data_IF_564892927475
#
_entry.id   IF_564892927475
#
_cell.length_a   1.000
_cell.length_b   1.000
_cell.length_c   1.000
_cell.angle_alpha   90.00
_cell.angle_beta   90.00
_cell.angle_gamma   90.00
#
_symmetry.space_group_name_H-M   'P 1'
#
loop_
_entity.id
_entity.type
_entity.pdbx_description
1 polymer ?
#
# COMPACT_ATOMS: atom_id res chain seq x y z
N UNK A 1 5.94 42.11 -12.49
CA UNK A 1 5.18 40.70 -12.60
C UNK A 1 6.49 39.61 -11.72
N UNK A 2 5.34 39.77 -10.59
CA UNK A 2 6.64 38.90 -9.96
C UNK A 2 5.76 37.10 -10.06
N UNK A 3 6.71 36.33 -10.58
CA UNK A 3 6.26 34.92 -10.43
C UNK A 3 6.13 34.63 -9.08
N UNK A 4 4.85 34.19 -9.06
CA UNK A 4 4.32 33.27 -7.78
C UNK A 4 4.98 32.04 -7.84
N UNK A 5 6.06 32.24 -7.51
CA UNK A 5 7.21 30.63 -7.48
C UNK A 5 5.46 29.61 -5.99
N UNK A 6 5.43 28.76 -6.74
CA UNK A 6 4.29 28.17 -5.75
C UNK A 6 5.43 27.19 -5.09
N UNK A 7 5.13 27.59 -3.89
CA UNK A 7 6.31 27.31 -2.92
C UNK A 7 5.61 25.73 -2.11
N UNK A 8 4.39 25.83 -2.59
CA UNK A 8 3.61 24.30 -2.07
C UNK A 8 3.99 23.31 -3.01
N UNK A 9 4.07 23.61 -4.41
CA UNK A 9 4.41 22.73 -5.36
C UNK A 9 6.04 22.36 -5.28
N UNK A 10 7.16 23.38 -5.28
CA UNK A 10 8.51 23.09 -4.66
C UNK A 10 8.83 22.52 -3.45
N UNK A 11 7.82 22.48 -2.43
CA UNK A 11 8.28 22.32 -1.37
C UNK A 11 7.82 20.66 -1.66
N UNK A 12 6.69 20.61 -2.14
CA UNK A 12 6.68 19.03 -1.94
C UNK A 12 7.38 18.04 -3.42
N UNK A 13 7.99 18.90 -4.02
CA UNK A 13 9.06 18.08 -5.13
C UNK A 13 10.10 18.35 -4.64
N UNK A 14 10.95 19.20 -3.45
CA UNK A 14 11.69 19.31 -2.44
C UNK A 14 11.94 17.97 -1.46
N UNK A 15 10.74 17.72 -1.23
CA UNK A 15 10.19 16.47 -0.23
C UNK A 15 10.07 15.32 -0.85
N UNK A 16 9.34 15.48 -2.30
CA UNK A 16 9.80 13.73 -2.87
C UNK A 16 10.94 13.50 -3.37
N UNK A 17 11.68 14.74 -4.09
CA UNK A 17 12.99 13.95 -3.88
C UNK A 17 14.16 13.75 -2.99
N UNK A 18 14.09 14.29 -2.07
CA UNK A 18 14.89 14.37 -0.68
C UNK A 18 14.14 12.64 -0.04
N UNK A 19 12.98 12.73 -0.06
CA UNK A 19 12.68 10.94 0.82
C UNK A 19 12.39 10.17 -0.29
N UNK A 20 12.59 10.11 -1.71
CA UNK A 20 12.72 9.51 -2.73
C UNK A 20 14.05 8.74 -2.89
N UNK A 21 15.00 9.77 -2.66
CA UNK A 21 16.52 9.10 -2.92
C UNK A 21 16.84 8.34 -1.25
N UNK A 22 16.16 9.16 -0.47
CA UNK A 22 16.49 8.23 1.10
C UNK A 22 15.62 6.58 0.94
N UNK A 23 14.77 6.48 0.38
CA UNK A 23 13.75 5.21 0.17
C UNK A 23 15.05 4.10 -0.77
N UNK A 24 14.66 5.19 -2.06
CA UNK A 24 15.94 4.36 -3.14
C UNK A 24 16.95 3.65 -2.36
N UNK A 25 17.97 4.58 -1.45
CA UNK A 25 18.81 4.49 -0.94
C UNK A 25 18.68 2.94 -0.17
N UNK A 26 17.24 3.21 0.53
CA UNK A 26 17.62 2.16 1.74
C UNK A 26 17.46 1.40 1.34
N UNK A 27 16.01 1.10 0.16
CA UNK A 27 15.72 -0.27 -0.71
C UNK A 27 16.50 -0.91 -1.33
N UNK A 28 17.88 0.04 -2.03
CA UNK A 28 19.31 -0.43 -2.61
C UNK A 28 20.18 -1.10 -1.66
N UNK A 29 19.91 -0.22 -0.55
CA UNK A 29 21.05 -0.96 0.38
C UNK A 29 20.51 -2.47 0.92
N UNK A 30 19.23 -2.51 1.26
CA UNK A 30 18.60 -3.74 1.49
C UNK A 30 18.95 -5.31 0.63
N UNK A 31 18.67 -4.36 -0.60
CA UNK A 31 19.11 -5.42 -1.66
C UNK A 31 20.22 -5.98 -1.92
N UNK A 32 21.41 -5.19 -1.63
CA UNK A 32 23.05 -5.54 -1.52
C UNK A 32 23.09 -5.91 -0.31
N UNK A 33 22.57 -6.19 0.56
CA UNK A 33 23.03 -6.71 1.43
C UNK A 33 22.61 -8.25 1.67
N UNK A 34 21.08 -7.93 1.60
CA UNK A 34 20.38 -9.39 1.39
C UNK A 34 21.18 -10.49 -0.06
N UNK A 35 21.53 -9.62 -0.75
CA UNK A 35 22.03 -10.23 -2.25
C UNK A 35 23.51 -10.78 -1.63
N UNK A 36 24.52 -9.62 -1.28
CA UNK A 36 25.24 -10.93 -0.54
C UNK A 36 25.64 -11.56 0.59
N UNK A 37 25.14 -11.33 1.12
CA UNK A 37 24.86 -12.67 2.01
C UNK A 37 24.22 -14.04 1.86
N UNK A 38 23.44 -13.91 0.74
CA UNK A 38 23.06 -14.90 -0.08
C UNK A 38 24.13 -15.66 -0.88
N UNK A 39 24.76 -14.87 -1.05
CA UNK A 39 26.21 -15.37 -2.18
C UNK A 39 27.34 -16.01 -0.91
N UNK A 40 27.49 -15.52 0.12
CA UNK A 40 28.32 -15.72 1.32
C UNK A 40 27.92 -16.76 2.01
N UNK A 41 26.71 -17.36 1.68
CA UNK A 41 26.56 -19.09 2.41
C UNK A 41 25.98 -20.00 1.58
N UNK A 42 26.23 -19.85 0.36
CA UNK A 42 26.65 -20.45 -1.29
C UNK A 42 27.85 -21.61 -0.62
N UNK A 43 27.52 -22.92 -0.40
CA UNK A 43 29.20 -24.06 0.38
C UNK A 43 30.33 -24.03 -1.04
N UNK A 44 31.36 -23.78 -0.13
CA UNK A 44 32.77 -23.65 -1.63
C UNK A 44 32.77 -24.98 -2.51
N UNK A 45 32.70 -24.35 -4.00
CA UNK A 45 32.98 -25.95 -4.70
C UNK A 45 34.11 -26.66 -4.37
N UNK A 46 34.42 -28.17 -4.66
CA UNK A 46 35.75 -28.21 -4.75
C UNK A 46 36.76 -27.88 -5.55
N UNK A 47 37.82 -27.42 -5.07
CA UNK A 47 39.04 -27.23 -6.15
C UNK A 47 39.74 -28.55 -6.62
N UNK A 48 39.11 -28.57 -7.77
CA UNK A 48 39.87 -29.91 -8.66
C UNK A 48 41.59 -29.48 -8.55
N UNK A 49 42.88 -29.88 -7.74
CA UNK A 49 43.85 -29.45 -7.87
C UNK A 49 44.70 -30.13 -9.00
N UNK A 50 45.52 -29.41 -10.38
CA UNK A 50 45.78 -30.48 -11.76
C UNK A 50 46.96 -30.48 -10.81
N UNK A 51 47.40 -31.96 -10.95
CA UNK A 51 48.66 -32.49 -10.54
C UNK A 51 48.87 -33.60 -11.65
N UNK A 52 49.70 -33.51 -13.25
CA UNK A 52 50.29 -34.69 -13.93
C UNK A 52 50.61 -35.75 -13.42
N UNK A 53 50.11 -37.07 -14.27
CA UNK A 53 50.80 -38.10 -15.12
C UNK A 53 50.72 -39.03 -15.44
N UNK A 54 50.29 -40.21 -16.46
CA UNK A 54 50.56 -41.22 -16.99
C UNK A 54 49.79 -42.58 -16.28
N UNK A 55 48.77 -43.21 -16.59
CA UNK A 55 49.26 -44.87 -17.78
C UNK A 55 47.74 -44.86 -17.95
N UNK A 56 47.05 -45.31 -19.22
CA UNK A 56 46.78 -46.43 -19.83
C UNK A 56 45.06 -46.71 -19.38
N UNK A 57 44.32 -47.37 -20.63
CA UNK A 57 43.38 -48.13 -20.87
C UNK A 57 41.40 -47.54 -20.88
N UNK A 58 41.18 -47.76 -21.96
CA UNK A 58 39.37 -47.17 -22.05
C UNK A 58 38.28 -47.99 -21.99
N UNK A 59 37.00 -47.73 -21.81
CA UNK A 59 36.52 -46.74 -22.48
C UNK A 59 35.16 -46.41 -21.90
N UNK A 60 34.50 -45.59 -22.18
CA UNK A 60 33.09 -44.40 -21.48
C UNK A 60 32.13 -45.43 -21.37
N UNK A 61 31.15 -44.77 -20.56
CA UNK A 61 29.63 -45.03 -20.27
C UNK A 61 29.47 -43.40 -20.01
N UNK A 62 28.77 -43.02 -21.00
CA UNK A 62 28.00 -41.44 -20.77
C UNK A 62 26.89 -42.26 -19.53
N UNK A 63 26.92 -41.09 -19.05
CA UNK A 63 25.29 -40.43 -17.98
C UNK A 63 25.66 -38.81 -18.01
N UNK A 64 24.28 -38.04 -17.90
CA UNK A 64 24.38 -36.99 -18.05
C UNK A 64 24.09 -36.34 -17.21
N UNK A 65 25.58 -35.16 -16.87
CA UNK A 65 25.40 -34.32 -15.33
C UNK A 65 24.36 -33.28 -15.23
N UNK A 66 23.48 -33.56 -14.62
CA UNK A 66 22.32 -32.52 -14.48
C UNK A 66 23.05 -31.23 -14.11
N UNK A 67 23.11 -30.10 -14.76
CA UNK A 67 23.69 -29.09 -14.32
C UNK A 67 22.43 -28.76 -13.23
N UNK A 68 23.61 -27.71 -12.31
CA UNK A 68 22.72 -27.13 -10.74
C UNK A 68 21.40 -26.15 -11.30
N UNK A 69 20.53 -25.89 -10.80
CA UNK A 69 19.34 -24.65 -10.94
C UNK A 69 19.40 -24.12 -9.45
N UNK A 70 20.65 -23.51 -9.11
CA UNK A 70 20.84 -22.66 -7.89
C UNK A 70 20.99 -21.63 -7.84
N UNK A 71 21.35 -21.12 -8.74
CA UNK A 71 21.43 -19.38 -8.62
C UNK A 71 20.62 -18.45 -8.98
N UNK A 72 19.32 -19.04 -9.31
CA UNK A 72 18.04 -17.83 -9.36
C UNK A 72 17.07 -17.27 -8.40
N UNK A 73 17.04 -18.65 -7.34
CA UNK A 73 16.42 -18.30 -6.05
C UNK A 73 16.58 -17.26 -4.95
N UNK A 74 17.96 -16.74 -5.07
CA UNK A 74 18.50 -15.97 -3.83
C UNK A 74 18.07 -14.68 -4.09
N UNK A 75 18.09 -14.27 -5.56
CA UNK A 75 18.15 -12.60 -5.41
C UNK A 75 16.12 -12.40 -5.49
N UNK A 76 15.54 -13.01 -5.65
CA UNK A 76 13.99 -13.31 -6.23
C UNK A 76 13.37 -13.01 -4.21
N UNK A 77 14.32 -13.89 -3.46
CA UNK A 77 13.66 -13.97 -1.81
C UNK A 77 14.21 -12.12 -1.14
N UNK A 78 14.93 -11.41 -1.63
CA UNK A 78 15.70 -10.27 -1.09
C UNK A 78 14.39 -9.44 -1.66
N UNK A 79 13.94 -9.72 -3.04
CA UNK A 79 12.85 -8.05 -3.25
C UNK A 79 11.73 -8.89 -2.38
N UNK A 80 11.25 -10.37 -2.10
CA UNK A 80 10.35 -10.79 -1.76
C UNK A 80 10.33 -10.36 -0.06
N UNK A 81 11.57 -10.16 0.28
CA UNK A 81 11.64 -9.46 2.07
C UNK A 81 11.61 -7.91 2.21
N UNK A 82 11.59 -7.35 1.25
CA UNK A 82 11.71 -5.75 1.37
C UNK A 82 10.41 -5.16 2.32
N UNK A 83 9.41 -5.92 1.84
CA UNK A 83 8.04 -5.26 2.60
C UNK A 83 8.01 -5.35 4.33
N UNK A 84 9.05 -6.54 5.02
CA UNK A 84 9.19 -6.70 5.98
C UNK A 84 9.97 -5.13 6.47
N UNK A 85 11.32 -5.29 5.80
CA UNK A 85 12.41 -3.76 6.09
C UNK A 85 12.08 -2.69 6.03
N UNK A 86 11.43 -1.98 4.71
CA UNK A 86 10.72 -1.05 4.21
C UNK A 86 9.80 -0.26 5.35
N UNK A 87 8.29 -1.58 5.89
CA UNK A 87 7.24 -0.84 6.82
C UNK A 87 7.88 -1.52 7.89
N UNK A 88 8.17 -0.39 9.04
CA UNK A 88 8.67 -0.77 10.33
C UNK A 88 7.20 -1.58 11.06
N UNK A 89 7.58 -2.29 11.88
CA UNK A 89 6.78 -3.41 12.36
C UNK A 89 6.06 -2.87 13.94
N UNK A 90 6.82 -1.88 14.45
CA UNK A 90 7.10 -1.31 15.89
C UNK A 90 5.52 -0.43 16.30
N UNK A 91 4.87 0.20 15.32
CA UNK A 91 4.15 0.27 15.66
C UNK A 91 2.45 -0.32 15.99
N UNK A 92 2.69 -1.31 14.26
CA UNK A 92 1.30 -1.65 14.81
C UNK A 92 0.38 -2.66 15.27
N UNK A 93 0.87 -3.41 16.70
CA UNK A 93 0.60 -3.62 17.79
C UNK A 93 0.22 -2.66 18.26
N UNK A 94 0.47 -1.80 18.85
CA UNK A 94 -0.14 -0.77 20.02
C UNK A 94 -0.59 -0.19 19.54
N UNK A 95 -0.33 0.20 18.30
CA UNK A 95 -1.91 1.20 17.49
C UNK A 95 -3.51 0.41 17.60
N UNK A 96 -3.23 -1.14 17.40
CA UNK A 96 -4.20 -1.71 17.01
C UNK A 96 -4.94 -1.88 19.11
N UNK A 97 -4.06 -2.01 19.83
CA UNK A 97 -4.63 -2.14 20.86
C UNK A 97 -5.46 -0.86 21.70
N UNK A 98 -5.11 0.33 21.21
CA UNK A 98 -5.84 1.93 21.04
C UNK A 98 -7.12 1.69 20.65
N UNK A 99 -7.50 1.05 19.51
CA UNK A 99 -9.31 1.10 19.01
C UNK A 99 -9.68 0.28 19.75
N UNK A 100 -10.67 0.60 20.61
CA UNK A 100 -12.04 0.02 21.34
C UNK A 100 -12.80 -0.12 20.78
N UNK A 101 -13.28 -0.38 19.17
CA UNK A 101 -14.22 -0.31 18.90
C UNK A 101 -13.82 -1.56 17.83
N UNK A 102 -14.18 -2.74 17.92
CA UNK A 102 -13.62 -3.50 17.19
C UNK A 102 -14.39 -3.82 15.27
N UNK A 103 -15.35 -3.05 14.95
CA UNK A 103 -15.52 -3.19 13.68
C UNK A 103 -14.73 -2.73 13.03
N UNK A 104 -13.97 -1.34 13.96
CA UNK A 104 -13.11 -0.33 13.13
C UNK A 104 -11.50 -0.83 13.43
N UNK A 105 -11.36 -1.36 14.26
CA UNK A 105 -10.18 -2.31 14.35
C UNK A 105 -9.67 -3.18 13.38
N UNK A 106 -11.14 -3.98 12.72
CA UNK A 106 -10.58 -4.78 11.73
C UNK A 106 -10.36 -4.01 10.43
N UNK A 107 -11.37 -2.60 10.08
CA UNK A 107 -11.13 -1.81 8.95
C UNK A 107 -8.89 -1.31 8.69
N UNK A 108 -8.87 -0.97 9.98
CA UNK A 108 -7.42 -0.30 10.12
C UNK A 108 -6.20 -1.80 9.87
N UNK A 109 -6.81 -2.98 10.13
CA UNK A 109 -6.29 -3.99 9.77
C UNK A 109 -6.38 -4.04 8.68
N UNK A 110 -7.01 -4.24 7.85
CA UNK A 110 -7.49 -4.48 6.70
C UNK A 110 -6.58 -3.89 5.46
N UNK A 111 -6.63 -1.84 5.98
CA UNK A 111 -5.84 -1.47 5.66
C UNK A 111 -4.51 -1.65 5.35
N UNK A 112 -3.91 -2.02 6.61
CA UNK A 112 -2.29 -2.11 6.89
C UNK A 112 -1.85 -3.16 6.17
N UNK A 113 -2.93 -4.51 6.21
CA UNK A 113 -2.69 -6.06 5.21
C UNK A 113 -2.90 -5.68 3.94
N UNK A 114 -3.61 -4.64 3.16
CA UNK A 114 -4.05 -4.17 1.96
C UNK A 114 -2.93 -3.84 1.67
N UNK A 115 -1.95 -2.84 2.06
CA UNK A 115 -0.94 -1.79 1.86
C UNK A 115 0.60 -2.96 1.94
N UNK A 116 0.29 -3.73 2.50
CA UNK A 116 1.66 -4.62 3.09
C UNK A 116 1.02 -5.64 1.44
N UNK A 117 0.04 -5.90 1.29
CA UNK A 117 -0.15 -6.54 -0.32
C UNK A 117 0.85 -6.02 -1.27
N UNK A 118 0.23 -4.51 -1.35
CA UNK A 118 1.04 -3.39 -2.37
C UNK A 118 2.18 -3.37 -2.19
N UNK A 119 2.69 -3.34 -1.43
CA UNK A 119 4.36 -3.80 -0.85
C UNK A 119 5.01 -4.96 -1.67
N UNK A 120 4.40 -6.34 -1.31
CA UNK A 120 4.41 -7.21 -2.03
C UNK A 120 4.68 -7.21 -3.62
N UNK A 121 3.35 -6.66 -4.02
CA UNK A 121 3.52 -6.60 -5.76
C UNK A 121 4.83 -5.51 -6.34
N UNK A 122 4.79 -4.54 -5.16
CA UNK A 122 6.10 -3.84 -6.08
C UNK A 122 7.43 -4.53 -5.88
N UNK A 123 7.48 -5.32 -4.88
CA UNK A 123 8.72 -6.05 -4.82
C UNK A 123 8.69 -7.19 -5.72
N UNK A 124 7.75 -7.48 -6.26
CA UNK A 124 7.37 -8.59 -7.08
C UNK A 124 7.90 -8.33 -8.69
N UNK A 125 7.39 -6.83 -8.75
CA UNK A 125 7.82 -5.66 -10.11
C UNK A 125 9.33 -5.51 -9.85
N UNK A 126 9.98 -5.24 -8.93
CA UNK A 126 11.25 -4.81 -9.13
C UNK A 126 12.03 -5.88 -9.41
N UNK A 127 11.78 -7.01 -9.05
CA UNK A 127 12.69 -8.64 -9.57
C UNK A 127 12.32 -8.50 -10.76
N UNK A 128 10.87 -8.28 -11.30
CA UNK A 128 10.40 -8.78 -12.16
C UNK A 128 11.36 -7.62 -13.72
N UNK A 129 11.64 -6.69 -13.33
CA UNK A 129 12.02 -5.63 -14.02
C UNK A 129 13.61 -5.77 -14.20
N UNK A 130 14.31 -6.42 -13.12
CA UNK A 130 15.60 -6.52 -13.11
C UNK A 130 15.68 -7.85 -13.92
N UNK A 131 15.03 -8.95 -13.86
CA UNK A 131 14.98 -10.17 -14.92
C UNK A 131 15.18 -9.97 -16.56
N UNK A 132 13.58 -9.02 -16.50
CA UNK A 132 13.58 -8.45 -17.97
C UNK A 132 14.67 -8.22 -18.37
N UNK A 133 15.35 -6.80 -17.53
CA UNK A 133 16.35 -6.23 -18.21
C UNK A 133 17.98 -7.16 -18.48
N UNK A 134 17.87 -7.96 -17.67
CA UNK A 134 18.70 -9.43 -17.56
C UNK A 134 18.53 -9.71 -19.44
N UNK A 135 17.36 -10.25 -19.46
CA UNK A 135 17.09 -11.35 -20.77
C UNK A 135 17.02 -10.56 -21.78
N UNK A 136 16.47 -9.07 -22.29
CA UNK A 136 16.82 -8.43 -22.88
C UNK A 136 18.37 -7.83 -23.26
N UNK A 137 19.27 -7.71 -22.27
CA UNK A 137 20.27 -6.94 -22.50
C UNK A 137 21.20 -8.34 -23.04
N UNK A 138 20.76 -9.28 -22.89
CA UNK A 138 21.40 -10.80 -23.40
C UNK A 138 21.22 -10.93 -24.86
N UNK A 139 19.84 -10.82 -25.05
CA UNK A 139 19.71 -10.87 -26.50
C UNK A 139 20.38 -9.37 -27.49
N UNK A 140 19.95 -8.46 -26.84
CA UNK A 140 20.67 -6.88 -27.84
C UNK A 140 22.50 -7.02 -28.03
N UNK A 141 22.99 -7.81 -26.92
CA UNK A 141 24.10 -8.49 -26.97
C UNK A 141 24.49 -9.71 -28.29
N UNK A 142 23.43 -10.48 -28.37
CA UNK A 142 23.48 -11.58 -29.32
C UNK A 142 23.21 -11.20 -30.13
N UNK A 143 22.40 -9.98 -31.09
CA UNK A 143 21.69 -9.24 -32.17
C UNK A 143 22.90 -8.60 -32.55
N UNK A 144 24.28 -8.20 -31.31
CA UNK A 144 25.06 -7.28 -32.10
C UNK A 144 26.30 -8.18 -32.55
N UNK A 145 26.41 -9.10 -32.21
CA UNK A 145 27.67 -10.15 -32.57
C UNK A 145 26.80 -11.71 -33.55
N UNK A 146 27.45 -12.07 -34.39
CA UNK A 146 27.03 -12.53 -35.59
C UNK A 146 26.17 -14.00 -34.80
N UNK A 147 24.93 -13.57 -35.22
CA UNK A 147 24.14 -14.63 -34.55
C UNK A 147 24.05 -15.90 -34.08
N UNK A 148 23.91 -17.03 -33.06
CA UNK A 148 23.48 -18.40 -32.78
C UNK A 148 22.15 -18.43 -32.85
N UNK A 149 21.82 -19.12 -33.71
CA UNK A 149 20.19 -19.16 -33.68
C UNK A 149 19.59 -19.75 -32.75
N UNK A 150 19.86 -20.35 -31.94
CA UNK A 150 20.25 -21.39 -30.85
C UNK A 150 19.52 -20.39 -29.89
N UNK A 151 20.33 -19.40 -29.36
CA UNK A 151 20.24 -18.40 -28.46
C UNK A 151 19.06 -17.68 -28.72
N UNK A 152 18.50 -16.97 -29.58
CA UNK A 152 17.64 -16.47 -30.25
C UNK A 152 16.24 -17.77 -30.28
N UNK A 153 16.09 -18.79 -29.89
CA UNK A 153 15.17 -19.43 -30.09
C UNK A 153 14.70 -19.88 -28.46
N UNK A 154 16.15 -19.60 -27.49
CA UNK A 154 15.56 -19.90 -25.87
C UNK A 154 14.97 -18.59 -25.65
N UNK A 155 15.56 -17.44 -26.19
CA UNK A 155 14.51 -16.11 -25.40
C UNK A 155 13.06 -15.98 -25.90
N UNK A 156 12.99 -16.74 -26.87
CA UNK A 156 11.68 -16.55 -27.76
C UNK A 156 10.09 -17.63 -26.55
N UNK A 157 11.26 -18.44 -26.48
CA UNK A 157 10.25 -19.78 -25.75
C UNK A 157 10.30 -19.08 -23.86
N UNK A 158 11.32 -18.66 -23.42
CA UNK A 158 11.23 -17.86 -21.77
C UNK A 158 9.93 -17.26 -21.59
N UNK A 159 9.38 -17.45 -20.78
CA UNK A 159 8.14 -16.79 -20.69
C UNK A 159 8.39 -15.39 -19.95
N UNK A 160 7.92 -14.55 -20.38
CA UNK A 160 7.97 -12.98 -19.85
C UNK A 160 7.29 -12.46 -18.28
N UNK A 161 8.06 -12.64 -17.57
CA UNK A 161 8.09 -12.41 -16.09
C UNK A 161 7.28 -11.45 -15.71
N UNK A 162 6.24 -10.82 -16.33
CA UNK A 162 5.50 -9.90 -16.53
C UNK A 162 4.12 -10.75 -16.65
N UNK A 163 4.41 -11.54 -17.14
CA UNK A 163 2.92 -12.03 -17.47
C UNK A 163 2.28 -12.75 -16.25
N UNK A 164 2.74 -12.66 -14.93
CA UNK A 164 1.90 -13.29 -14.08
C UNK A 164 1.42 -12.45 -13.10
N UNK A 165 1.99 -11.04 -13.47
CA UNK A 165 1.80 -9.89 -12.94
C UNK A 165 0.28 -9.61 -13.33
N UNK A 166 0.39 -9.72 -14.78
CA UNK A 166 -0.83 -8.79 -15.55
C UNK A 166 -2.12 -9.62 -14.92
N UNK A 167 -2.25 -11.29 -15.30
CA UNK A 167 -3.25 -11.77 -14.56
C UNK A 167 -3.86 -12.05 -13.59
N UNK A 168 -3.23 -11.76 -12.55
CA UNK A 168 -3.21 -12.18 -11.17
C UNK A 168 -3.64 -11.38 -9.93
N UNK A 169 -2.39 -10.73 -10.35
CA UNK A 169 -2.17 -10.13 -8.78
C UNK A 169 -3.17 -8.65 -9.51
N UNK A 170 -2.96 -7.58 -10.22
CA UNK A 170 -3.37 -6.52 -10.44
C UNK A 170 -5.05 -7.03 -9.93
N UNK A 171 -5.77 -7.44 -10.60
CA UNK A 171 -7.32 -7.51 -10.71
C UNK A 171 -7.57 -8.05 -9.04
N UNK A 172 -6.80 -8.71 -8.25
CA UNK A 172 -6.85 -9.18 -7.27
C UNK A 172 -7.14 -8.05 -6.09
N UNK A 173 -5.93 -7.16 -6.31
CA UNK A 173 -5.71 -5.99 -5.71
C UNK A 173 -6.26 -5.00 -6.03
N UNK A 174 -6.77 -4.81 -6.69
CA UNK A 174 -8.15 -3.28 -7.25
C UNK A 174 -9.29 -4.05 -6.38
N UNK A 175 -9.70 -5.29 -6.74
CA UNK A 175 -10.70 -5.73 -6.07
C UNK A 175 -11.02 -5.46 -4.20
N UNK A 176 -9.65 -5.27 -3.67
CA UNK A 176 -9.21 -5.63 -2.40
C UNK A 176 -9.60 -3.85 -1.86
N UNK A 177 -8.80 -3.28 -2.86
CA UNK A 177 -8.90 -1.67 -2.77
C UNK A 177 -10.45 -1.03 -3.13
N UNK A 178 -11.04 -1.56 -3.93
CA UNK A 178 -12.35 -0.88 -4.07
C UNK A 178 -13.33 -1.53 -2.74
N UNK A 179 -12.86 -2.49 -1.97
CA UNK A 179 -13.91 -3.07 -1.09
C UNK A 179 -13.55 -2.49 0.00
N UNK A 180 -12.22 -2.06 0.33
CA UNK A 180 -11.93 -1.19 1.48
C UNK A 180 -11.99 0.32 1.75
N UNK A 181 -12.03 0.84 -0.01
CA UNK A 181 -12.32 2.41 0.34
C UNK A 181 -14.12 2.19 0.65
N UNK A 182 -15.07 1.57 0.10
CA UNK A 182 -16.01 1.22 0.39
C UNK A 182 -16.35 1.57 2.02
N UNK A 183 -15.51 0.21 2.37
CA UNK A 183 -16.04 0.24 3.96
C UNK A 183 -15.88 0.92 4.88
N UNK A 184 -14.47 1.40 4.35
CA UNK A 184 -13.80 2.82 5.45
C UNK A 184 -14.82 3.99 5.04
N UNK A 185 -14.92 4.74 4.03
CA UNK A 185 -16.48 5.72 3.83
C UNK A 185 -17.63 5.15 4.11
N UNK A 186 -17.81 4.36 4.14
CA UNK A 186 -19.15 3.98 4.76
C UNK A 186 -19.02 3.72 6.47
N UNK A 187 -18.48 3.61 6.91
CA UNK A 187 -17.65 3.55 8.59
C UNK A 187 -17.67 4.97 9.10
N UNK A 188 -16.89 5.45 8.43
CA UNK A 188 -16.49 7.36 8.25
C UNK A 188 -18.02 7.30 8.54
N UNK A 189 -18.84 7.31 7.75
CA UNK A 189 -20.36 8.02 7.49
C UNK A 189 -21.25 7.51 8.35
N UNK A 190 -20.59 6.39 9.08
CA UNK A 190 -21.72 5.86 10.10
C UNK A 190 -21.50 6.66 11.50
N UNK A 191 -19.98 6.88 11.68
CA UNK A 191 -19.52 7.64 12.48
C UNK A 191 -19.84 9.09 12.95
N UNK A 192 -19.86 9.95 11.92
CA UNK A 192 -20.07 10.81 11.56
C UNK A 192 -22.06 11.49 11.37
N UNK A 193 -22.52 10.37 11.02
CA UNK A 193 -24.07 10.38 11.72
C UNK A 193 -24.28 10.02 13.13
N UNK A 194 -23.64 9.28 13.77
CA UNK A 194 -23.60 9.00 15.18
C UNK A 194 -23.17 10.49 15.79
N UNK A 195 -22.28 11.10 15.50
CA UNK A 195 -22.06 12.57 16.05
C UNK A 195 -23.50 13.18 15.76
N UNK A 196 -23.46 13.46 14.65
CA UNK A 196 -24.79 14.34 14.57
C UNK A 196 -26.11 14.09 15.53
N UNK A 197 -25.88 12.52 15.48
CA UNK A 197 -27.66 12.69 16.31
C UNK A 197 -27.52 12.98 17.48
N UNK A 198 -26.16 12.94 18.31
CA UNK A 198 -25.56 13.07 19.64
C UNK A 198 -25.93 14.43 19.50
N UNK A 199 -25.74 15.57 18.52
CA UNK A 199 -25.46 16.59 18.74
C UNK A 199 -26.97 17.24 18.76
N UNK A 200 -27.73 16.54 18.28
CA UNK A 200 -29.29 17.03 18.23
C UNK A 200 -29.73 16.45 19.08
N UNK A 201 -29.54 15.26 19.50
CA UNK A 201 -30.04 15.13 21.26
C UNK A 201 -29.89 16.14 22.11
N UNK A 202 -28.69 16.79 22.07
CA UNK A 202 -27.70 17.75 23.08
C UNK A 202 -28.72 18.48 23.10
N UNK A 203 -29.17 18.95 21.95
CA UNK A 203 -30.06 20.58 21.64
C UNK A 203 -31.59 19.99 22.20
N UNK A 204 -32.10 19.26 22.00
CA UNK A 204 -33.40 18.52 22.15
C UNK A 204 -33.43 18.35 23.78
N UNK A 205 -32.64 17.93 24.88
CA UNK A 205 -32.37 18.02 25.85
C UNK A 205 -32.38 19.57 27.01
N UNK A 206 -31.77 20.55 26.07
CA UNK A 206 -32.34 21.39 26.91
C UNK A 206 -33.68 22.11 26.55
N UNK A 207 -34.06 22.13 25.29
CA UNK A 207 -35.98 22.30 24.98
C UNK A 207 -36.88 21.31 26.42
N UNK A 208 -36.48 20.21 26.47
CA UNK A 208 -37.05 19.47 26.88
C UNK A 208 -36.63 19.81 28.49
N UNK A 209 -35.38 20.29 28.98
CA UNK A 209 -35.52 20.25 30.21
C UNK A 209 -36.15 21.63 30.96
N UNK A 210 -36.08 22.60 29.79
CA UNK A 210 -37.12 23.32 30.14
C UNK A 210 -38.36 24.02 29.91
N UNK A 211 -38.87 22.80 29.12
CA UNK A 211 -40.52 22.76 28.83
C UNK A 211 -41.12 21.87 30.11
N UNK A 212 -40.10 21.00 31.01
CA UNK A 212 -40.15 20.39 31.92
C UNK A 212 -40.29 21.40 33.35
N UNK A 213 -39.75 22.26 33.98
CA UNK A 213 -39.41 23.71 34.58
C UNK A 213 -40.82 24.24 34.40
N UNK A 214 -40.93 24.77 33.01
CA UNK A 214 -42.15 25.47 32.90
C UNK A 214 -43.52 24.72 33.50
N UNK A 215 -43.44 23.66 32.93
CA UNK A 215 -44.72 22.83 33.18
C UNK A 215 -44.80 22.60 35.10
N UNK A 216 -43.80 22.35 35.56
CA UNK A 216 -43.50 21.80 36.91
C UNK A 216 -43.94 23.82 37.67
N UNK A 217 -43.32 24.30 37.47
CA UNK A 217 -43.72 25.69 37.55
C UNK A 217 -45.35 26.16 37.21
N UNK A 218 -45.98 25.69 36.41
CA UNK A 218 -47.27 25.91 36.41
C UNK A 218 -48.05 25.27 36.96
N UNK A 219 -47.62 23.92 37.33
CA UNK A 219 -48.65 23.09 37.85
C UNK A 219 -48.35 23.34 39.75
N UNK A 220 -46.88 24.10 40.44
CA UNK A 220 -47.07 24.75 41.53
C UNK A 220 -47.85 25.86 41.30
N UNK A 221 -47.94 26.96 40.73
CA UNK A 221 -48.86 27.95 40.51
C UNK A 221 -50.52 27.47 40.55
N UNK A 222 -50.85 26.37 39.98
CA UNK A 222 -52.15 26.33 40.01
C UNK A 222 -52.60 25.88 40.87
N UNK A 223 -51.58 24.67 42.10
CA UNK A 223 -52.22 24.16 43.22
C UNK A 223 -52.42 25.27 44.01
N UNK A 224 -51.50 26.24 44.03
CA UNK A 224 -51.21 27.44 45.13
C UNK A 224 -52.76 28.06 44.96
N UNK A 225 -52.87 28.38 43.80
CA UNK A 225 -53.97 29.19 43.48
C UNK A 225 -55.58 27.98 44.14
N UNK A 226 -54.92 26.75 43.74
CA UNK A 226 -56.15 25.71 44.92
C UNK A 226 -55.72 25.54 45.95
N UNK A 227 -54.63 25.82 46.69
CA UNK A 227 -55.06 25.90 48.37
C UNK A 227 -55.73 26.74 48.84
N UNK A 228 -56.44 27.50 48.34
CA UNK A 228 -57.75 27.57 49.00
C UNK A 228 -58.09 26.63 49.71
N UNK A 229 -58.43 25.32 49.19
CA UNK A 229 -58.83 23.90 49.66
C UNK A 229 -57.62 23.24 50.23
N UNK A 230 -57.83 22.95 51.68
CA UNK A 230 -57.20 21.62 52.54
C UNK A 230 -55.96 20.57 51.36
N UNK A 231 -54.93 20.40 51.83
CA UNK A 231 -54.00 19.66 52.87
C UNK A 231 -54.51 17.85 52.28
N UNK A 232 -53.39 17.23 51.42
CA UNK A 232 -52.61 16.05 51.80
C UNK A 232 -53.98 14.77 51.60
N UNK A 233 -53.43 13.98 50.12
CA UNK A 233 -53.07 12.80 50.42
C UNK A 233 -51.99 12.15 49.39
N UNK A 234 -51.13 11.94 50.12
CA UNK A 234 -50.32 10.27 50.03
C UNK A 234 -49.63 10.38 48.24
N UNK A 235 -48.29 10.29 48.25
CA UNK A 235 -47.50 9.12 47.69
C UNK A 235 -47.29 9.17 46.28
N UNK A 236 -46.80 9.66 45.86
CA UNK A 236 -46.90 9.58 44.29
C UNK A 236 -45.16 9.29 44.47
N UNK A 237 -44.46 8.15 44.09
CA UNK A 237 -43.28 8.02 43.76
C UNK A 237 -42.82 8.23 42.55
N UNK A 238 -41.88 9.12 42.65
CA UNK A 238 -41.84 10.60 41.32
C UNK A 238 -40.86 8.94 40.79
N UNK A 239 -41.66 8.43 39.88
CA UNK A 239 -40.95 7.48 39.11
C UNK A 239 -40.21 8.70 38.06
N UNK A 240 -39.60 9.40 38.13
CA UNK A 240 -38.15 10.29 37.43
C UNK A 240 -37.37 9.32 37.16
N UNK A 241 -37.75 8.60 35.89
CA UNK A 241 -36.71 7.46 35.33
C UNK A 241 -35.83 8.23 34.73
N UNK A 242 -34.49 8.22 34.97
CA UNK A 242 -33.12 8.49 34.73
C UNK A 242 -32.79 9.11 33.59
N UNK A 243 -33.96 9.17 32.67
CA UNK A 243 -34.18 9.66 31.05
C UNK A 243 -32.74 11.10 30.94
N UNK A 244 -33.05 11.88 32.54
CA UNK A 244 -32.00 13.12 32.09
C UNK A 244 -30.64 12.66 32.30
N UNK A 245 -30.30 11.41 33.26
CA UNK A 245 -29.00 11.37 33.77
C UNK A 245 -28.57 10.14 32.45
N UNK A 246 -29.39 9.28 31.48
CA UNK A 246 -28.97 8.55 30.60
C UNK A 246 -29.14 9.32 29.55
N UNK A 247 -29.80 10.53 29.28
CA UNK A 247 -29.23 11.42 28.21
C UNK A 247 -28.02 12.15 28.72
N UNK A 248 -27.78 12.70 29.59
CA UNK A 248 -26.66 13.13 30.33
C UNK A 248 -25.03 12.44 30.25
N UNK A 249 -25.43 10.93 30.40
CA UNK A 249 -24.53 9.95 30.52
C UNK A 249 -23.66 9.67 28.68
N UNK A 250 -24.72 9.82 28.12
CA UNK A 250 -24.81 9.50 26.90
C UNK A 250 -24.43 10.75 25.87
N UNK A 251 -24.88 11.99 26.38
CA UNK A 251 -24.50 13.32 25.70
C UNK A 251 -23.40 13.79 26.00
N UNK A 252 -22.18 13.22 26.64
CA UNK A 252 -20.94 13.99 27.14
C UNK A 252 -19.81 14.43 25.82
N UNK A 253 -20.10 15.66 26.18
CA UNK A 253 -18.71 16.32 24.91
C UNK A 253 -18.02 15.56 24.58
N UNK A 254 -17.02 14.59 25.25
CA UNK A 254 -15.57 14.28 25.00
C UNK A 254 -16.60 12.80 23.91
N UNK A 255 -17.79 12.17 23.86
CA UNK A 255 -18.15 11.56 23.35
C UNK A 255 -18.22 11.46 22.04
N UNK A 256 -18.72 13.26 21.57
CA UNK A 256 -19.31 13.56 20.31
C UNK A 256 -17.88 13.88 19.93
N UNK A 257 -16.66 14.67 20.48
CA UNK A 257 -15.10 14.98 20.10
C UNK A 257 -14.66 13.32 19.43
N UNK A 258 -14.90 12.28 20.60
CA UNK A 258 -14.13 11.10 20.09
C UNK A 258 -14.31 10.38 18.77
N UNK A 259 -15.82 10.74 18.61
CA UNK A 259 -16.69 10.27 17.06
C UNK A 259 -15.78 11.13 15.72
N UNK A 260 -15.98 12.19 16.08
CA UNK A 260 -15.13 13.42 15.33
C UNK A 260 -13.69 12.76 14.92
N UNK A 261 -12.59 12.28 15.84
CA UNK A 261 -11.99 11.78 15.60
C UNK A 261 -11.60 10.63 14.95
N UNK A 262 -12.55 9.80 15.43
CA UNK A 262 -12.17 8.22 14.98
C UNK A 262 -12.87 8.37 13.05
N UNK A 263 -13.64 9.52 12.82
CA UNK A 263 -14.18 9.98 11.60
C UNK A 263 -12.76 10.12 10.70
N UNK A 264 -11.77 10.97 11.22
CA UNK A 264 -10.79 11.58 10.82
C UNK A 264 -9.61 10.18 10.56
N UNK A 265 -9.75 9.15 11.32
CA UNK A 265 -8.19 8.91 11.42
C UNK A 265 -9.24 7.40 10.10
N UNK A 266 -10.10 7.37 9.99
CA UNK A 266 -10.98 6.31 8.87
C UNK A 266 -10.86 7.71 7.59
N UNK A 267 -10.86 8.74 7.71
CA UNK A 267 -10.40 9.70 6.62
C UNK A 267 -9.20 9.16 6.14
N UNK A 268 -8.67 9.17 6.71
CA UNK A 268 -7.22 9.23 6.84
C UNK A 268 -7.01 8.13 6.06
N UNK A 269 -7.50 6.82 6.98
CA UNK A 269 -7.14 5.46 6.48
C UNK A 269 -7.75 5.25 4.36
N UNK A 270 -8.97 6.42 4.22
CA UNK A 270 -9.98 5.98 3.30
C UNK A 270 -8.85 6.72 2.30
N UNK A 271 -8.32 7.89 2.63
CA UNK A 271 -7.51 8.56 1.56
C UNK A 271 -6.17 7.70 1.01
N UNK A 272 -5.67 7.00 2.42
CA UNK A 272 -4.24 6.26 1.68
C UNK A 272 -4.64 5.22 0.99
N UNK A 273 -5.61 4.34 1.15
CA UNK A 273 -5.90 3.56 0.41
C UNK A 273 -6.90 3.83 -0.95
N UNK A 274 -7.25 5.44 -1.25
CA UNK A 274 -7.43 5.59 -2.66
C UNK A 274 -5.99 6.00 -3.41
N UNK A 275 -5.22 6.20 -2.44
CA UNK A 275 -4.31 6.74 -3.29
C UNK A 275 -3.42 5.53 -3.63
N UNK A 276 -3.50 4.28 -2.83
CA UNK A 276 -2.44 3.32 -3.13
C UNK A 276 -3.49 2.74 -4.32
N UNK A 277 -5.49 2.45 -4.33
CA UNK A 277 -5.58 1.93 -5.71
C UNK A 277 -5.11 2.80 -6.98
N UNK A 278 -5.09 4.22 -6.73
CA UNK A 278 -4.39 4.45 -7.89
C UNK A 278 -3.54 4.73 -8.94
N UNK A 279 -2.22 4.67 -7.58
CA UNK A 279 -0.96 4.01 -8.17
C UNK A 279 -0.75 2.67 -8.68
N UNK A 280 -1.30 1.80 -7.95
CA UNK A 280 -1.54 0.36 -8.56
C UNK A 280 -2.16 -0.01 -9.89
N UNK A 281 -3.14 1.17 -10.09
CA UNK A 281 -4.20 1.12 -11.58
C UNK A 281 -2.98 1.56 -12.51
N UNK A 282 -1.85 2.76 -12.11
CA UNK A 282 -1.23 3.10 -13.36
C UNK A 282 -0.22 2.21 -13.51
N UNK A 283 0.36 1.83 -12.60
CA UNK A 283 1.65 0.50 -12.43
C UNK A 283 1.03 -0.72 -13.74
N UNK A 284 -0.45 -1.15 -13.01
CA UNK A 284 -0.99 -1.89 -13.89
C UNK A 284 -0.98 -1.78 -15.69
N UNK A 285 -1.41 -0.66 -15.70
CA UNK A 285 -1.21 -0.08 -17.37
C UNK A 285 0.41 0.13 -18.04
N UNK A 286 1.32 0.43 -16.62
CA UNK A 286 2.56 0.67 -17.65
C UNK A 286 2.89 -1.23 -17.53
N UNK A 287 2.66 -1.94 -16.66
CA UNK A 287 3.37 -3.62 -16.82
C UNK A 287 1.85 -4.09 -17.88
N UNK A 288 1.10 -3.59 -18.61
CA UNK A 288 0.19 -3.90 -19.48
C UNK A 288 0.81 -3.82 -20.84
N UNK A 289 1.26 -2.56 -20.86
CA UNK A 289 1.44 -1.51 -22.07
C UNK A 289 3.16 -2.41 -22.53
N UNK A 290 4.11 -2.86 -21.00
CA UNK A 290 5.21 -2.80 -21.41
C UNK A 290 5.29 -4.89 -21.42
N UNK A 291 4.40 -5.52 -21.02
CA UNK A 291 4.07 -6.82 -21.37
C UNK A 291 3.96 -7.36 -23.05
N UNK A 292 3.05 -6.21 -23.14
CA UNK A 292 2.62 -6.33 -24.73
C UNK A 292 3.63 -6.02 -25.81
N UNK A 293 4.49 -4.92 -25.59
CA UNK A 293 5.73 -4.52 -26.38
C UNK A 293 6.90 -5.99 -26.48
N UNK A 294 6.93 -6.49 -25.29
CA UNK A 294 8.02 -7.41 -24.92
C UNK A 294 7.16 -8.78 -25.70
N UNK A 295 6.06 -9.50 -25.54
CA UNK A 295 5.35 -10.04 -26.63
C UNK A 295 5.16 -9.65 -27.84
N UNK A 296 5.56 -8.34 -28.12
CA UNK A 296 5.41 -8.01 -29.71
C UNK A 296 6.33 -8.20 -30.40
N UNK A 297 8.01 -7.56 -29.54
CA UNK A 297 9.30 -8.44 -30.22
C UNK A 297 9.52 -9.47 -30.04
N UNK A 298 8.60 -10.78 -28.69
CA UNK A 298 9.06 -11.96 -28.98
C UNK A 298 8.13 -12.80 -30.64
N UNK A 299 6.99 -11.83 -31.14
CA UNK A 299 6.46 -12.23 -32.22
C UNK A 299 6.94 -11.78 -33.30
N UNK A 300 7.88 -10.75 -33.24
CA UNK A 300 8.95 -10.21 -34.85
C UNK A 300 10.00 -11.51 -34.75
N UNK A 301 10.29 -11.73 -33.70
CA UNK A 301 11.53 -12.83 -33.48
C UNK A 301 11.11 -14.34 -33.62
N UNK A 302 10.05 -14.41 -33.38
CA UNK A 302 9.17 -15.99 -33.91
C UNK A 302 8.94 -15.86 -35.04
N UNK A 303 8.95 -15.17 -36.13
CA UNK A 303 8.54 -15.25 -37.38
C UNK A 303 9.90 -15.06 -38.31
N UNK A 304 11.15 -14.01 -37.46
CA UNK A 304 12.54 -14.16 -38.49
C UNK A 304 12.89 -15.60 -38.20
N UNK A 305 12.92 -16.32 -36.86
CA UNK A 305 13.48 -17.72 -37.22
C UNK A 305 12.82 -18.78 -37.45
N UNK A 306 10.94 -18.11 -37.91
CA UNK A 306 10.50 -19.55 -39.04
C UNK A 306 11.09 -19.09 -40.50
N UNK A 307 11.21 -17.98 -41.16
CA UNK A 307 11.44 -17.59 -42.59
C UNK A 307 12.86 -17.12 -42.79
N UNK A 308 13.23 -18.78 -43.05
CA UNK A 308 14.59 -19.14 -43.44
C UNK A 308 15.64 -18.04 -43.99
N UNK A 309 14.98 -17.13 -45.04
CA UNK A 309 16.32 -16.72 -45.79
C UNK A 309 15.38 -15.19 -46.72
N UNK A 310 14.46 -14.27 -46.26
CA UNK A 310 13.96 -13.75 -47.06
C UNK A 310 13.22 -11.82 -46.06
N UNK A 311 14.47 -11.82 -45.18
CA UNK A 311 14.40 -10.69 -44.17
C UNK A 311 15.68 -9.59 -43.94
N UNK A 312 16.96 -10.85 -44.39
CA UNK A 312 18.38 -10.32 -44.35
C UNK A 312 18.82 -8.93 -44.47
N UNK A 313 17.90 -8.48 -45.88
CA UNK A 313 17.99 -7.53 -46.49
C UNK A 313 17.30 -6.02 -46.20
N UNK A 314 16.15 -6.33 -45.87
CA UNK A 314 14.96 -5.39 -45.78
C UNK A 314 15.11 -4.79 -44.27
N UNK A 315 15.39 -5.57 -43.00
CA UNK A 315 15.31 -4.54 -41.50
C UNK A 315 16.44 -4.49 -41.63
N UNK A 316 17.83 -4.98 -42.22
CA UNK A 316 19.53 -4.04 -42.12
C UNK A 316 19.21 -2.91 -42.53
N UNK A 317 18.54 -2.36 -43.01
CA UNK A 317 18.61 -1.21 -43.71
C UNK A 317 17.65 -0.11 -42.99
N UNK A 318 16.33 -0.61 -42.32
CA UNK A 318 15.47 0.26 -41.63
C UNK A 318 15.18 -0.24 -40.04
N UNK A 319 16.06 -1.45 -39.50
CA UNK A 319 14.51 -1.92 -38.66
C UNK A 319 15.98 -2.06 -37.08
N UNK A 320 17.15 -1.06 -36.94
CA UNK A 320 17.87 -1.38 -35.99
C UNK A 320 17.90 0.14 -35.58
N UNK A 321 17.53 1.03 -35.60
CA UNK A 321 17.66 2.70 -35.36
C UNK A 321 16.43 3.16 -34.81
N UNK A 322 15.06 2.91 -35.00
CA UNK A 322 13.89 3.22 -35.33
C UNK A 322 13.43 3.33 -34.00
N UNK A 323 12.81 2.07 -32.68
CA UNK A 323 12.32 1.62 -32.18
C UNK A 323 13.17 1.48 -30.52
N UNK A 324 14.28 1.17 -30.75
CA UNK A 324 15.34 1.04 -29.60
C UNK A 324 15.40 1.83 -28.45
N UNK A 325 15.54 2.71 -28.25
CA UNK A 325 14.84 3.97 -27.25
C UNK A 325 13.35 3.77 -26.56
N UNK A 326 12.74 2.38 -26.67
CA UNK A 326 11.17 2.57 -26.00
C UNK A 326 10.77 1.19 -24.61
N UNK A 327 11.79 0.33 -24.60
CA UNK A 327 11.53 -0.71 -23.73
C UNK A 327 12.33 -0.53 -22.60
N UNK A 328 13.46 0.02 -22.63
CA UNK A 328 14.70 0.46 -21.08
C UNK A 328 13.93 1.64 -21.08
N UNK A 329 13.32 2.84 -21.35
CA UNK A 329 12.98 3.57 -20.96
C UNK A 329 11.91 3.30 -20.28
N UNK A 330 10.80 2.62 -21.06
CA UNK A 330 9.69 2.08 -20.18
C UNK A 330 9.99 1.62 -18.86
N UNK A 331 11.02 0.58 -18.89
CA UNK A 331 11.33 -0.28 -18.03
C UNK A 331 11.92 0.85 -17.04
N UNK A 332 12.75 1.73 -17.12
CA UNK A 332 12.85 2.81 -16.35
C UNK A 332 11.75 3.77 -15.56
N UNK A 333 10.82 3.95 -16.51
CA UNK A 333 9.76 5.05 -15.96
C UNK A 333 8.75 3.96 -15.14
N UNK A 334 8.57 2.44 -15.12
CA UNK A 334 7.77 1.83 -14.54
C UNK A 334 8.43 1.71 -13.18
N UNK A 335 10.07 1.04 -13.26
CA UNK A 335 10.89 1.15 -12.21
C UNK A 335 10.78 2.63 -11.00
N UNK A 336 10.85 3.41 -11.27
CA UNK A 336 10.57 4.89 -10.58
C UNK A 336 8.88 4.87 -10.37
N UNK A 337 8.03 4.66 -11.06
CA UNK A 337 6.84 4.73 -10.31
C UNK A 337 6.65 3.51 -9.24
N UNK A 338 7.14 2.47 -9.25
CA UNK A 338 7.18 0.96 -8.54
C UNK A 338 7.96 2.06 -7.09
N UNK A 339 9.22 3.07 -6.89
CA UNK A 339 9.64 3.27 -6.56
C UNK A 339 8.93 4.89 -5.57
N UNK A 340 8.20 5.68 -6.46
CA UNK A 340 6.95 6.48 -6.24
C UNK A 340 6.17 5.82 -5.04
N UNK A 341 5.75 4.53 -5.51
CA UNK A 341 4.15 3.57 -4.95
C UNK A 341 4.79 3.02 -3.80
N UNK A 342 5.78 2.65 -3.48
CA UNK A 342 6.73 2.10 -2.48
C UNK A 342 6.97 3.18 -1.37
N UNK A 343 7.24 4.42 -1.52
CA UNK A 343 7.42 5.49 -1.26
C UNK A 343 6.31 6.38 -0.06
N UNK A 344 5.07 6.32 -1.45
CA UNK A 344 3.61 6.46 -1.01
C UNK A 344 2.80 5.79 -0.08
N UNK A 345 3.16 4.45 0.19
CA UNK A 345 2.73 3.46 1.30
C UNK A 345 3.67 3.43 2.16
N UNK A 346 4.81 3.55 2.25
CA UNK A 346 5.59 4.00 3.48
C UNK A 346 4.45 5.06 4.27
N UNK A 347 4.61 6.65 3.65
CA UNK A 347 4.07 7.56 4.11
C UNK A 347 2.68 7.62 4.51
N UNK A 348 1.71 6.75 3.39
CA UNK A 348 0.75 6.37 3.83
C UNK A 348 -0.17 5.98 5.26
N UNK A 349 1.10 4.67 5.80
CA UNK A 349 0.66 4.03 6.65
C UNK A 349 1.29 4.77 7.85
N UNK A 350 2.45 5.54 7.56
CA UNK A 350 2.49 6.48 8.76
C UNK A 350 2.14 7.43 9.23
N UNK A 351 1.25 8.12 8.10
CA UNK A 351 -0.09 8.89 8.52
C UNK A 351 -0.99 8.22 9.24
N UNK A 352 -1.43 6.99 8.40
CA UNK A 352 -2.71 6.64 9.78
C UNK A 352 -2.44 5.98 10.61
N UNK A 353 -0.85 5.44 10.87
CA UNK A 353 -0.61 5.00 12.26
C UNK A 353 -0.36 6.51 13.31
N UNK A 354 0.26 7.10 13.09
CA UNK A 354 0.22 8.66 14.02
C UNK A 354 -1.20 8.75 13.84
N UNK A 355 -1.78 9.40 13.25
CA UNK A 355 -3.75 9.41 13.48
C UNK A 355 -4.32 9.01 14.30
N UNK A 356 -4.02 7.46 14.46
CA UNK A 356 -4.38 6.41 15.43
C UNK A 356 -3.83 6.64 16.82
N UNK A 357 -2.80 6.93 16.78
CA UNK A 357 -1.91 7.03 17.98
C UNK A 357 -2.55 8.20 18.77
N UNK A 358 -2.31 9.84 18.43
CA UNK A 358 -2.69 10.87 17.90
C UNK A 358 -4.14 10.99 18.82
N UNK A 359 -5.56 10.17 18.18
CA UNK A 359 -6.36 10.01 18.25
C UNK A 359 -6.79 8.81 19.90
N UNK A 360 -5.95 8.20 19.97
CA UNK A 360 -5.87 7.61 21.11
C UNK A 360 -5.51 8.71 22.61
N UNK A 361 -4.99 9.53 22.25
CA UNK A 361 -4.38 10.01 23.38
C UNK A 361 -5.68 11.35 23.89
N UNK A 362 -5.74 11.31 25.37
CA UNK A 362 -6.83 11.97 26.08
C UNK A 362 -6.41 13.18 25.87
N UNK A 363 -7.20 14.52 25.46
CA UNK A 363 -7.00 15.88 25.29
C UNK A 363 -6.19 16.35 26.08
N UNK A 364 -5.18 16.99 25.69
CA UNK A 364 -4.14 17.86 26.45
C UNK A 364 -5.13 18.82 27.23
N UNK A 365 -4.82 18.72 28.30
CA UNK A 365 -6.12 19.81 29.22
C UNK A 365 -4.59 20.92 28.93
N UNK A 366 -5.16 21.96 28.21
CA UNK A 366 -3.84 23.13 28.29
C UNK A 366 -3.88 23.43 29.88
N UNK A 367 -3.15 23.63 30.39
CA UNK A 367 -2.92 24.17 31.74
C UNK A 367 -3.56 25.93 31.41
N UNK A 368 -4.49 26.05 32.39
CA UNK A 368 -5.27 27.49 32.28
C UNK A 368 -4.18 28.48 32.85
N UNK A 369 -3.82 29.34 31.65
CA UNK A 369 -3.65 31.10 31.63
C UNK A 369 -3.95 31.27 32.72
N UNK A 370 -3.04 31.60 34.02
CA UNK A 370 -3.42 32.55 35.04
C UNK A 370 -3.64 33.42 35.16
N UNK A 371 -4.80 34.17 35.12
CA UNK A 371 -5.25 35.26 35.30
C UNK A 371 -4.83 35.95 36.92
N UNK A 372 -3.31 36.56 36.35
CA UNK A 372 -3.30 37.90 36.78
C UNK A 372 -2.42 38.41 36.15
#
# INVERSE_FOLDING_TARGET
MPTTINLSEEYREVIRTQSYEEVYAQIHRHLRQCIAHSYASSPPQPQEDENFTTARTAPQTLRPTSSPVSSLSSPFFCYSSLPQHLLEPHDQEALLASVHDPDLHGLFIDYFNASLEACNICGTLLWSIEQLRRDHGSVQRLFNHVVDRADLASYVELQNPLFALKTVHFDRIHGLYQSLIRRLTLARDRILRRAQLLRLVKKASGFALVAACGALATAVLVLAAQAAVVLVVAGVPAMVFPFSAWVRRRTRPWRAHRLVRLAAQLDSAARGAYIMSRDMETISRMVTRLHDEVEHEKGVLRLFLRRRERFVQVEAAEGSGGGGGGLAQQLEELEEHVYWCLLTIKRTRGLVAQEVIDGASPPRTVPGRPSR
#
